data_IF_192096828315
#
_entry.id   IF_192096828315
#
_cell.length_a   1.000
_cell.length_b   1.000
_cell.length_c   1.000
_cell.angle_alpha   90.00
_cell.angle_beta   90.00
_cell.angle_gamma   90.00
#
_symmetry.space_group_name_H-M   'P 1'
#
loop_
_entity.id
_entity.type
_entity.pdbx_description
1 polymer ?
#
# COMPACT_ATOMS: atom_id res chain seq x y z
N UNK A 1 -7.58 -32.45 -67.15
CA UNK A 1 -8.06 -31.10 -66.35
C UNK A 1 -8.65 -31.51 -64.91
N UNK A 2 -7.72 -31.67 -64.14
CA UNK A 2 -8.54 -32.60 -62.41
C UNK A 2 -9.00 -30.97 -61.51
N UNK A 3 -9.86 -30.98 -60.66
CA UNK A 3 -10.23 -29.97 -59.86
C UNK A 3 -9.65 -29.74 -59.05
N UNK A 4 -9.17 -28.29 -58.52
CA UNK A 4 -8.72 -28.43 -57.37
C UNK A 4 -9.73 -28.47 -56.13
N UNK A 5 -9.94 -29.09 -55.11
CA UNK A 5 -10.88 -29.39 -54.19
C UNK A 5 -10.64 -27.97 -53.06
N UNK A 6 -11.50 -27.31 -52.92
CA UNK A 6 -11.73 -26.41 -51.76
C UNK A 6 -10.88 -26.49 -50.45
N UNK A 7 -9.71 -25.72 -50.06
CA UNK A 7 -8.89 -25.58 -49.06
C UNK A 7 -9.98 -25.06 -47.92
N UNK A 8 -10.02 -26.20 -46.90
CA UNK A 8 -10.49 -26.24 -45.44
C UNK A 8 -9.60 -25.42 -44.66
N UNK A 9 -11.02 -24.39 -43.94
CA UNK A 9 -10.18 -23.44 -43.24
C UNK A 9 -9.12 -24.13 -42.13
N UNK A 10 -7.73 -23.47 -41.78
CA UNK A 10 -7.10 -24.31 -40.66
C UNK A 10 -7.75 -23.48 -39.72
N UNK A 11 -8.12 -24.06 -38.51
CA UNK A 11 -7.92 -23.95 -36.80
C UNK A 11 -7.15 -24.07 -36.25
N UNK A 12 -5.85 -23.76 -36.89
CA UNK A 12 -4.63 -24.11 -36.18
C UNK A 12 -4.53 -22.79 -35.86
N UNK A 13 -4.20 -23.16 -34.54
CA UNK A 13 -3.32 -21.49 -33.72
C UNK A 13 -2.22 -22.12 -33.08
N UNK A 14 -1.32 -20.72 -33.87
CA UNK A 14 -0.18 -21.47 -33.69
C UNK A 14 0.37 -20.80 -32.25
N UNK A 15 0.80 -21.68 -31.53
CA UNK A 15 0.87 -21.69 -29.99
C UNK A 15 2.32 -20.73 -29.76
N UNK A 16 3.23 -20.03 -30.93
CA UNK A 16 3.75 -18.94 -30.42
C UNK A 16 3.16 -17.54 -30.31
N UNK A 17 1.43 -17.63 -31.39
CA UNK A 17 1.06 -16.24 -31.34
C UNK A 17 0.51 -15.89 -29.70
N UNK A 18 1.05 -15.24 -29.43
CA UNK A 18 0.69 -13.88 -28.34
C UNK A 18 -0.87 -13.27 -28.04
N UNK A 19 -1.02 -13.74 -26.77
CA UNK A 19 -2.88 -13.68 -26.58
C UNK A 19 -2.81 -12.01 -26.89
N UNK A 20 -3.78 -11.78 -27.50
CA UNK A 20 -4.01 -10.34 -27.67
C UNK A 20 -3.92 -9.44 -26.18
N UNK A 21 -3.27 -8.16 -26.15
CA UNK A 21 -3.43 -7.24 -25.29
C UNK A 21 -4.52 -6.82 -24.68
N UNK A 22 -5.22 -7.88 -23.75
CA UNK A 22 -6.65 -7.35 -23.45
C UNK A 22 -6.58 -6.47 -22.64
N UNK A 23 -7.78 -5.29 -22.30
CA UNK A 23 -7.92 -4.56 -21.04
C UNK A 23 -7.96 -5.48 -19.69
N UNK A 24 -8.28 -6.40 -19.77
CA UNK A 24 -8.27 -7.75 -18.34
C UNK A 24 -6.99 -7.75 -18.09
N UNK A 25 -6.06 -7.95 -19.01
CA UNK A 25 -4.54 -8.39 -18.95
C UNK A 25 -3.83 -6.65 -18.13
N UNK A 26 -4.34 -5.85 -19.17
CA UNK A 26 -3.57 -4.47 -18.34
C UNK A 26 -4.25 -4.12 -17.22
N UNK A 27 -5.51 -4.33 -16.70
CA UNK A 27 -5.96 -3.79 -15.45
C UNK A 27 -5.23 -4.56 -14.12
N UNK A 28 -4.77 -6.08 -14.32
CA UNK A 28 -3.93 -6.69 -13.93
C UNK A 28 -2.26 -6.23 -13.71
N UNK A 29 -2.06 -6.08 -15.06
CA UNK A 29 -0.19 -5.67 -14.73
C UNK A 29 0.29 -4.37 -14.16
N UNK A 30 1.83 -4.85 -13.65
CA UNK A 30 2.52 -4.00 -12.95
C UNK A 30 2.81 -2.90 -14.02
N UNK A 31 2.73 -1.44 -13.72
CA UNK A 31 3.29 -0.71 -14.37
C UNK A 31 4.78 -0.59 -14.09
N UNK A 32 5.76 -0.47 -15.28
CA UNK A 32 7.12 -0.09 -15.15
C UNK A 32 7.65 1.20 -15.48
N UNK A 33 8.39 2.40 -14.68
CA UNK A 33 8.83 3.07 -15.44
C UNK A 33 10.27 2.88 -15.71
N UNK A 34 11.04 2.86 -16.66
CA UNK A 34 12.24 2.34 -16.18
C UNK A 34 12.65 1.05 -15.73
N UNK A 35 13.66 0.81 -14.82
CA UNK A 35 13.53 -0.69 -13.83
C UNK A 35 13.01 -0.14 -12.89
N UNK A 36 12.04 0.56 -12.51
CA UNK A 36 10.93 1.32 -11.09
C UNK A 36 9.84 0.55 -11.70
N UNK A 37 9.35 -0.60 -10.96
CA UNK A 37 7.92 -1.05 -10.31
C UNK A 37 7.11 0.59 -9.62
N UNK A 38 5.81 1.24 -10.68
CA UNK A 38 5.51 2.07 -10.24
C UNK A 38 4.26 1.61 -9.24
N UNK A 39 4.24 1.26 -8.03
CA UNK A 39 3.50 0.58 -6.91
C UNK A 39 1.99 1.82 -6.84
N UNK A 40 0.99 1.51 -7.67
CA UNK A 40 -0.33 2.38 -7.21
C UNK A 40 -0.34 2.80 -5.27
N UNK A 41 0.77 4.01 -4.89
CA UNK A 41 -0.40 4.07 -3.85
C UNK A 41 -0.53 3.95 -2.72
N UNK A 42 0.60 3.46 -1.91
CA UNK A 42 0.47 3.22 -0.13
C UNK A 42 -0.58 4.57 0.31
N UNK A 43 -0.52 4.43 1.45
CA UNK A 43 -1.60 5.46 1.99
C UNK A 43 -1.08 6.95 1.98
N UNK A 44 -1.56 7.99 1.43
CA UNK A 44 -0.49 9.31 1.06
C UNK A 44 0.09 9.67 2.72
N UNK A 45 0.95 10.11 2.70
CA UNK A 45 1.79 10.31 3.60
C UNK A 45 0.72 11.61 4.45
N UNK A 46 0.64 11.20 5.55
CA UNK A 46 0.11 12.55 6.85
C UNK A 46 1.22 13.63 6.60
N UNK A 47 0.59 14.41 6.02
CA UNK A 47 1.45 16.15 6.14
C UNK A 47 2.32 16.28 7.57
N UNK A 48 1.43 16.26 8.75
CA UNK A 48 2.03 16.16 9.76
C UNK A 48 2.19 14.57 10.50
N UNK A 49 3.46 13.40 10.05
CA UNK A 49 3.35 12.18 10.56
C UNK A 49 4.43 12.39 12.20
N UNK A 50 3.86 11.54 12.80
CA UNK A 50 4.25 10.97 13.95
C UNK A 50 5.57 10.74 14.49
N UNK A 51 6.13 11.78 14.95
CA UNK A 51 7.58 11.60 14.73
C UNK A 51 8.33 10.48 16.19
N UNK A 52 9.14 9.37 15.77
CA UNK A 52 9.58 8.51 16.38
C UNK A 52 10.86 8.98 17.70
N UNK A 53 10.73 9.21 18.70
CA UNK A 53 11.38 9.80 19.58
C UNK A 53 11.81 8.83 20.74
N UNK A 54 13.43 8.58 21.29
CA UNK A 54 13.86 7.86 22.34
C UNK A 54 13.55 8.80 23.23
N UNK A 55 12.53 8.31 24.58
CA UNK A 55 11.96 9.04 25.99
C UNK A 55 12.15 8.22 26.80
N UNK A 56 12.70 8.59 27.69
CA UNK A 56 12.44 7.54 29.24
C UNK A 56 11.34 8.32 29.76
N UNK A 57 10.48 7.11 30.24
CA UNK A 57 9.25 7.41 31.06
C UNK A 57 9.76 6.46 32.59
N UNK A 58 8.87 7.06 33.63
CA UNK A 58 8.79 6.13 34.98
C UNK A 58 8.19 5.10 34.53
N UNK A 59 8.71 4.03 35.31
CA UNK A 59 8.15 2.44 35.10
C UNK A 59 6.48 2.63 35.46
N UNK A 60 5.71 2.96 36.24
CA UNK A 60 4.75 3.03 36.83
C UNK A 60 3.60 3.62 35.38
N UNK A 61 4.31 4.88 35.15
CA UNK A 61 3.47 4.96 34.31
C UNK A 61 3.55 4.20 33.00
N UNK A 62 4.65 3.86 32.43
CA UNK A 62 5.16 2.53 31.46
C UNK A 62 4.01 1.77 31.70
N UNK A 63 4.13 0.52 32.66
CA UNK A 63 3.03 -0.42 33.18
C UNK A 63 1.77 -0.08 33.28
N UNK A 64 1.24 1.11 33.93
CA UNK A 64 0.17 1.36 34.05
C UNK A 64 -0.68 1.37 32.38
N UNK A 65 -0.35 2.53 31.16
CA UNK A 65 -0.60 1.95 29.78
C UNK A 65 -0.50 0.64 29.37
N UNK A 66 0.64 -0.18 29.31
CA UNK A 66 0.88 -1.51 28.93
C UNK A 66 -0.27 -2.00 29.41
N UNK A 67 -0.78 -1.72 30.31
CA UNK A 67 -1.80 -2.71 31.09
C UNK A 67 -3.18 -2.81 30.51
N UNK A 68 -3.15 -1.51 29.68
CA UNK A 68 -4.49 -1.24 28.89
C UNK A 68 -4.42 -1.84 27.84
N UNK A 69 -3.61 -2.69 27.31
CA UNK A 69 -3.52 -3.51 26.16
C UNK A 69 -2.98 -2.77 24.97
N UNK A 70 -3.72 -3.34 23.56
CA UNK A 70 -3.10 -2.89 22.35
C UNK A 70 -3.98 -1.42 22.16
N UNK A 71 -2.68 -0.60 21.78
CA UNK A 71 -2.99 1.02 21.47
C UNK A 71 -2.44 1.64 22.45
N UNK A 72 -1.71 1.08 23.43
CA UNK A 72 -1.30 2.11 24.42
C UNK A 72 -0.40 3.23 24.19
N UNK A 73 0.56 3.19 23.48
CA UNK A 73 1.50 4.40 22.48
C UNK A 73 0.25 5.39 22.55
N UNK A 74 -0.90 5.12 21.85
CA UNK A 74 -2.03 5.82 21.20
C UNK A 74 -2.15 6.62 22.20
N UNK A 75 -2.89 6.12 23.54
CA UNK A 75 -3.69 6.71 24.39
C UNK A 75 -2.39 7.68 25.39
N UNK A 76 -0.99 7.13 25.88
CA UNK A 76 0.13 7.98 26.09
C UNK A 76 0.25 9.61 25.38
N UNK A 77 -0.12 9.28 24.18
CA UNK A 77 0.00 10.24 23.02
C UNK A 77 -0.82 11.25 23.55
N UNK A 78 -2.43 10.78 23.48
CA UNK A 78 -3.66 11.40 23.42
C UNK A 78 -3.36 12.11 25.40
N UNK A 79 -2.86 11.80 25.84
CA UNK A 79 -2.89 12.32 27.23
C UNK A 79 -1.91 13.51 27.40
N UNK A 80 -0.33 13.13 26.59
CA UNK A 80 0.36 14.09 26.57
C UNK A 80 -0.02 15.65 25.39
N UNK A 81 -0.78 14.95 24.46
CA UNK A 81 -1.45 16.00 23.97
C UNK A 81 -2.55 16.95 24.72
N UNK A 82 -3.32 16.32 25.66
CA UNK A 82 -4.14 16.93 26.58
C UNK A 82 -3.28 18.05 27.50
N UNK A 83 -2.17 17.04 27.87
CA UNK A 83 -1.66 18.17 29.34
C UNK A 83 -0.64 19.55 28.26
N UNK A 84 -0.30 18.94 26.87
CA UNK A 84 0.66 20.60 26.08
C UNK A 84 -0.88 21.52 25.36
N UNK A 85 -2.03 20.90 25.20
CA UNK A 85 -3.57 21.55 25.49
C UNK A 85 -3.54 22.79 26.53
N UNK A 86 -3.68 21.95 27.62
CA UNK A 86 -4.08 22.81 28.75
C UNK A 86 -3.34 24.02 29.86
N UNK A 87 -1.85 23.72 29.69
CA UNK A 87 -0.46 23.96 29.41
C UNK A 87 0.32 24.97 28.25
N UNK A 88 -0.55 25.15 27.30
CA UNK A 88 -0.03 25.81 26.38
C UNK A 88 -0.05 27.37 26.78
N UNK A 89 1.57 28.14 27.09
CA UNK A 89 1.77 29.39 27.52
C UNK A 89 0.84 30.17 26.49
N UNK A 90 -0.15 31.37 27.25
CA UNK A 90 -0.70 32.15 25.92
C UNK A 90 0.61 32.94 25.83
N UNK A 91 0.82 32.42 24.11
CA UNK A 91 1.73 33.49 23.84
C UNK A 91 1.39 34.34 22.49
#
# INVERSE_FOLDING_TARGET
>A
MQPKKPSGESTWVDPDDAPELTEEWFASADLYQGEKLVRKGGRPKSPNPKQMVSLRLDPGVLEYFRATGPGWQSRIDAALREYVQSHRPHQ
#
